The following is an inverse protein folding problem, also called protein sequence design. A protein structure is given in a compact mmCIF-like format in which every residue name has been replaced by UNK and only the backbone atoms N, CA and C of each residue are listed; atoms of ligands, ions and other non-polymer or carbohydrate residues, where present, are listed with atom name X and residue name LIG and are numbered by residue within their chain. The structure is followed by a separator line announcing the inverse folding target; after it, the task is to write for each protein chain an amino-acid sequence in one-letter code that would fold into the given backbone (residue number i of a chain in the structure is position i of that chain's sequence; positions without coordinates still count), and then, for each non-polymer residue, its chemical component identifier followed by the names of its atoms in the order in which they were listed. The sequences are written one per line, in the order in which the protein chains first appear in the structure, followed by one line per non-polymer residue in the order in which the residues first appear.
data_IF_716682355493
#
_entry.id   IF_716682355493
#
_cell.length_a   1.000
_cell.length_b   1.000
_cell.length_c   1.000
_cell.angle_alpha   90.00
_cell.angle_beta   90.00
_cell.angle_gamma   90.00
#
_symmetry.space_group_name_H-M   'P 1'
#
loop_
_entity.id
_entity.type
_entity.pdbx_description
1 polymer ?
#
# COMPACT_ATOMS: atom_id res chain seq x y z
N UNK A 1 11.44 -107.17 16.21
CA UNK A 1 11.74 -105.70 16.64
C UNK A 1 12.32 -105.48 15.24
N UNK A 2 12.05 -104.53 14.51
CA UNK A 2 12.43 -104.20 13.53
C UNK A 2 12.70 -102.62 13.72
N UNK A 3 14.17 -102.23 13.16
CA UNK A 3 14.68 -101.39 13.57
C UNK A 3 14.25 -100.03 12.29
N UNK A 4 13.23 -99.28 12.76
CA UNK A 4 12.74 -97.99 11.83
C UNK A 4 14.33 -97.20 11.74
N UNK A 5 14.11 -97.14 10.23
CA UNK A 5 15.55 -96.55 10.01
C UNK A 5 15.22 -95.16 9.59
N UNK A 6 15.05 -94.14 10.51
CA UNK A 6 14.59 -92.85 10.79
C UNK A 6 15.61 -91.97 9.63
N UNK A 7 15.22 -91.78 8.21
CA UNK A 7 15.68 -91.04 6.97
C UNK A 7 16.29 -89.61 7.27
N UNK A 8 17.57 -90.08 7.69
CA UNK A 8 18.16 -89.07 7.65
C UNK A 8 18.41 -87.81 7.21
N UNK A 9 18.42 -88.09 6.03
CA UNK A 9 18.30 -86.89 4.69
C UNK A 9 17.15 -86.03 4.94
N UNK A 10 15.53 -86.53 5.48
CA UNK A 10 15.00 -85.93 5.73
C UNK A 10 14.44 -85.22 6.93
N UNK A 11 15.52 -85.47 7.97
CA UNK A 11 15.31 -84.69 9.33
C UNK A 11 16.17 -83.32 8.66
N UNK A 12 17.62 -83.93 7.83
CA UNK A 12 18.58 -82.52 7.31
C UNK A 12 17.78 -81.18 7.06
N UNK A 13 16.64 -82.19 5.60
CA UNK A 13 16.04 -81.32 4.98
C UNK A 13 15.13 -80.44 5.65
N UNK A 14 14.81 -81.36 6.48
CA UNK A 14 13.43 -80.72 7.35
C UNK A 14 14.11 -79.24 8.24
N UNK A 15 15.23 -79.55 8.99
CA UNK A 15 15.76 -78.73 9.91
C UNK A 15 16.84 -77.43 8.94
N UNK A 16 16.93 -77.68 7.93
CA UNK A 16 17.51 -76.68 6.71
C UNK A 16 16.38 -75.59 6.63
N UNK A 17 15.17 -76.25 6.35
CA UNK A 17 13.46 -75.85 5.93
C UNK A 17 13.31 -74.68 7.05
N UNK A 18 13.52 -75.30 8.26
CA UNK A 18 13.12 -74.61 9.71
C UNK A 18 14.35 -73.30 9.75
N UNK A 19 15.51 -73.18 9.10
CA UNK A 19 16.90 -72.79 9.60
C UNK A 19 16.09 -71.62 8.45
N UNK A 20 16.02 -71.76 7.23
CA UNK A 20 15.60 -70.67 6.24
C UNK A 20 14.75 -69.74 6.93
N UNK A 21 13.38 -70.63 6.89
CA UNK A 21 12.37 -70.16 7.28
C UNK A 21 12.10 -69.01 8.65
N UNK A 22 13.05 -69.58 9.61
CA UNK A 22 13.13 -68.78 10.90
C UNK A 22 14.33 -67.90 10.67
N UNK A 23 15.17 -67.60 9.41
CA UNK A 23 16.20 -66.78 9.17
C UNK A 23 15.49 -66.07 8.56
N UNK A 24 14.48 -66.28 7.49
CA UNK A 24 13.56 -65.27 7.10
C UNK A 24 12.46 -64.63 7.50
N UNK A 25 11.71 -65.40 9.02
CA UNK A 25 10.98 -65.02 9.63
C UNK A 25 11.83 -63.66 10.68
N UNK A 26 13.02 -63.72 11.08
CA UNK A 26 13.48 -63.15 11.86
C UNK A 26 13.64 -61.99 10.88
N UNK A 27 14.33 -61.80 10.33
CA UNK A 27 15.01 -60.91 8.86
C UNK A 27 13.72 -60.09 8.82
N UNK A 28 12.35 -60.41 8.69
CA UNK A 28 11.05 -59.37 8.01
C UNK A 28 10.63 -58.72 9.85
N UNK A 29 11.13 -59.61 10.29
CA UNK A 29 10.28 -59.17 12.21
C UNK A 29 11.08 -58.04 12.54
N UNK A 30 12.77 -58.08 12.18
CA UNK A 30 13.58 -57.03 12.29
C UNK A 30 13.23 -55.76 11.58
N UNK A 31 13.76 -56.20 9.90
CA UNK A 31 12.64 -55.16 9.19
C UNK A 31 11.44 -53.97 9.69
N UNK A 32 9.89 -54.84 9.98
CA UNK A 32 9.09 -54.60 10.37
C UNK A 32 9.16 -53.44 11.49
N UNK A 33 10.49 -54.12 12.29
CA UNK A 33 10.16 -53.12 13.82
C UNK A 33 10.93 -51.75 13.74
N UNK A 34 12.14 -51.67 12.08
CA UNK A 34 12.78 -50.79 11.77
C UNK A 34 12.10 -49.64 10.68
N UNK A 35 10.93 -50.54 10.35
CA UNK A 35 10.83 -49.38 9.33
C UNK A 35 8.95 -49.06 9.14
N UNK A 36 8.69 -47.62 9.92
CA UNK A 36 6.92 -47.28 9.46
C UNK A 36 6.51 -47.11 7.81
N UNK A 37 5.12 -47.88 7.98
CA UNK A 37 5.05 -47.35 6.84
C UNK A 37 3.37 -46.69 7.25
N UNK A 38 2.92 -46.57 6.12
CA UNK A 38 1.31 -45.34 5.70
C UNK A 38 1.11 -45.64 4.20
N UNK A 39 -0.30 -45.77 4.28
CA UNK A 39 -0.93 -46.21 2.87
C UNK A 39 -2.07 -44.61 2.70
N UNK A 40 -1.62 -43.85 3.69
CA UNK A 40 -2.25 -43.36 3.62
C UNK A 40 -1.51 -41.64 3.41
N UNK A 41 -1.31 -41.20 2.24
CA UNK A 41 -0.65 -40.38 2.03
C UNK A 41 -0.72 -39.64 0.84
N UNK A 42 -0.77 -38.38 0.37
CA UNK A 42 -1.23 -37.74 -0.52
C UNK A 42 -0.08 -36.90 -0.91
N UNK A 43 0.00 -36.42 -2.26
CA UNK A 43 0.61 -35.74 -3.31
C UNK A 43 0.04 -34.24 -3.23
N UNK A 44 0.67 -33.58 -2.70
CA UNK A 44 0.22 -31.64 -2.55
C UNK A 44 1.15 -30.73 -3.18
N UNK A 45 0.62 -29.70 -3.99
CA UNK A 45 1.21 -28.69 -4.55
C UNK A 45 0.86 -27.26 -4.48
N UNK A 46 1.84 -26.29 -4.37
CA UNK A 46 1.30 -25.29 -4.11
C UNK A 46 0.60 -24.67 -5.08
N UNK A 47 -1.04 -24.16 -4.59
CA UNK A 47 -1.52 -23.63 -5.35
C UNK A 47 -1.80 -22.09 -5.04
N UNK A 48 -2.23 -21.58 -6.31
CA UNK A 48 -1.99 -19.76 -6.06
C UNK A 48 -3.39 -19.72 -6.88
N UNK A 49 -4.10 -19.57 -5.69
CA UNK A 49 -5.24 -18.60 -6.34
C UNK A 49 -5.36 -17.15 -7.27
N UNK A 50 -6.13 -17.41 -8.15
CA UNK A 50 -6.36 -15.90 -9.11
C UNK A 50 -7.87 -15.36 -8.73
N UNK A 51 -7.03 -14.21 -8.22
CA UNK A 51 -8.36 -13.46 -7.31
C UNK A 51 -8.24 -11.82 -8.09
N UNK A 52 -9.33 -11.60 -8.87
CA UNK A 52 -9.48 -10.06 -9.16
C UNK A 52 -9.23 -9.05 -8.14
N UNK A 53 -8.75 -7.56 -8.50
CA UNK A 53 -8.74 -6.73 -7.71
C UNK A 53 -9.66 -5.57 -8.02
N UNK A 54 -10.63 -6.00 -8.91
CA UNK A 54 -11.60 -4.90 -9.54
C UNK A 54 -12.69 -6.10 -9.89
N UNK A 55 -14.29 -5.46 -9.91
CA UNK A 55 -15.04 -6.15 -10.65
C UNK A 55 -15.91 -5.49 -12.07
N UNK A 56 -15.57 -6.52 -12.78
CA UNK A 56 -16.45 -5.93 -14.50
C UNK A 56 -16.87 -7.30 -15.28
N UNK A 57 -17.53 -7.25 -15.88
CA UNK A 57 -17.74 -8.18 -17.29
C UNK A 57 -16.02 -8.96 -18.23
N UNK A 58 -16.27 -10.10 -17.74
CA UNK A 58 -14.79 -10.82 -18.50
C UNK A 58 -15.12 -10.61 -20.15
N UNK A 59 -14.15 -9.73 -20.84
CA UNK A 59 -13.98 -9.60 -21.90
C UNK A 59 -13.57 -10.93 -23.02
N UNK A 60 -12.35 -11.22 -22.72
CA UNK A 60 -12.04 -12.10 -22.89
C UNK A 60 -10.33 -13.31 -22.14
N UNK A 61 -11.15 -14.40 -22.59
CA UNK A 61 -9.95 -15.55 -22.09
C UNK A 61 -8.97 -16.21 -22.84
N UNK A 62 -7.86 -16.19 -21.85
CA UNK A 62 -6.51 -16.42 -22.99
C UNK A 62 -5.93 -18.26 -22.30
N UNK A 63 -6.28 -18.40 -21.91
CA UNK A 63 -5.62 -19.77 -20.61
C UNK A 63 -7.08 -20.94 -21.04
N UNK A 64 -6.75 -22.07 -21.12
CA UNK A 64 -7.82 -23.26 -20.91
C UNK A 64 -7.68 -24.03 -19.83
N UNK A 65 -7.71 -25.03 -19.49
CA UNK A 65 -8.05 -25.87 -18.38
C UNK A 65 -6.15 -26.69 -18.72
N UNK A 66 -5.87 -26.58 -18.15
CA UNK A 66 -4.66 -27.46 -17.59
C UNK A 66 -3.34 -27.19 -18.68
N UNK A 67 -3.80 -25.66 -18.97
CA UNK A 67 -2.81 -24.89 -19.51
C UNK A 67 -1.44 -24.44 -18.48
N UNK A 68 -0.24 -24.50 -19.53
CA UNK A 68 0.93 -23.90 -18.72
C UNK A 68 1.35 -22.12 -18.82
N UNK A 69 1.31 -21.73 -18.13
CA UNK A 69 1.77 -20.66 -17.93
C UNK A 69 2.78 -19.81 -17.17
N UNK A 70 3.11 -18.78 -17.92
CA UNK A 70 5.01 -18.18 -17.45
C UNK A 70 3.90 -17.31 -16.20
N UNK A 71 4.94 -17.03 -15.58
CA UNK A 71 4.81 -15.54 -14.87
C UNK A 71 4.68 -14.07 -15.47
N UNK A 72 3.59 -13.50 -15.58
CA UNK A 72 3.39 -12.30 -16.67
C UNK A 72 2.38 -12.41 -17.39
N UNK A 73 2.36 -13.92 -17.90
CA UNK A 73 1.43 -13.94 -18.88
C UNK A 73 -0.04 -13.68 -18.46
N UNK A 74 -0.86 -13.30 -19.70
CA UNK A 74 -2.14 -13.11 -19.48
C UNK A 74 -3.38 -14.09 -19.30
N UNK A 75 -4.09 -14.01 -18.03
CA UNK A 75 -4.76 -15.44 -18.40
C UNK A 75 -6.30 -14.36 -19.18
N UNK A 76 -6.82 -13.99 -18.54
CA UNK A 76 -8.16 -13.14 -19.04
C UNK A 76 -8.02 -11.43 -19.13
N UNK A 77 -8.97 -10.89 -19.52
CA UNK A 77 -9.25 -9.30 -19.45
C UNK A 77 -10.43 -9.05 -19.01
N UNK A 78 -10.51 -8.11 -18.17
CA UNK A 78 -12.28 -7.53 -17.60
C UNK A 78 -12.32 -6.57 -19.09
N UNK A 79 -13.69 -6.13 -18.96
CA UNK A 79 -13.91 -4.84 -19.76
C UNK A 79 -13.44 -3.65 -19.55
N UNK A 80 -13.21 -3.08 -19.86
CA UNK A 80 -12.06 -1.64 -19.46
C UNK A 80 -12.44 -0.85 -19.75
N UNK A 81 -13.92 -0.36 -20.56
CA UNK A 81 -14.70 1.02 -21.26
C UNK A 81 -14.92 1.82 -20.02
N UNK A 82 -15.56 1.09 -18.85
CA UNK A 82 -15.67 2.58 -17.73
C UNK A 82 -13.97 2.59 -17.36
N UNK A 83 -13.22 2.13 -17.47
CA UNK A 83 -12.24 2.31 -16.16
C UNK A 83 -11.54 3.20 -17.44
N UNK A 84 -11.29 3.42 -19.07
CA UNK A 84 -11.50 4.33 -19.73
C UNK A 84 -11.76 5.99 -19.38
N UNK A 85 -13.31 5.77 -19.40
CA UNK A 85 -13.90 7.07 -18.73
C UNK A 85 -13.61 7.35 -17.93
N UNK A 86 -13.54 6.61 -16.46
CA UNK A 86 -13.01 7.15 -15.73
C UNK A 86 -11.78 7.92 -15.22
N UNK A 87 -10.93 7.38 -16.27
CA UNK A 87 -9.32 8.08 -16.55
C UNK A 87 -9.67 9.35 -17.01
N UNK A 88 -10.72 9.51 -18.04
CA UNK A 88 -10.76 10.96 -18.94
C UNK A 88 -11.77 11.76 -18.01
N UNK A 89 -12.36 10.75 -17.04
CA UNK A 89 -13.28 12.26 -15.77
C UNK A 89 -11.93 12.58 -15.15
N UNK A 90 -11.24 11.86 -14.75
CA UNK A 90 -10.07 12.24 -13.72
C UNK A 90 -9.09 13.06 -14.27
N UNK A 91 -8.87 13.11 -15.16
CA UNK A 91 -7.74 13.52 -16.48
C UNK A 91 -8.42 15.35 -16.51
N UNK A 92 -9.97 14.94 -17.38
CA UNK A 92 -10.16 16.53 -17.24
C UNK A 92 -10.64 17.09 -15.60
N UNK A 93 -10.90 16.09 -14.39
CA UNK A 93 -10.36 17.28 -13.43
C UNK A 93 -9.36 17.58 -12.84
N UNK A 94 -8.27 16.91 -13.45
CA UNK A 94 -6.80 17.70 -13.19
C UNK A 94 -6.37 18.27 -14.34
N UNK A 95 -6.92 18.56 -15.03
CA UNK A 95 -7.05 19.83 -16.59
C UNK A 95 -7.56 21.15 -15.76
N UNK A 96 -8.83 20.76 -14.72
CA UNK A 96 -9.75 21.59 -14.20
C UNK A 96 -9.06 22.32 -13.15
N UNK A 97 -8.41 21.27 -11.90
CA UNK A 97 -7.55 21.77 -11.04
C UNK A 97 -6.31 23.10 -11.95
N UNK A 98 -5.72 22.78 -12.43
CA UNK A 98 -4.12 23.50 -13.02
C UNK A 98 -5.44 24.50 -13.50
N UNK A 99 -6.33 24.77 -14.56
CA UNK A 99 -6.77 25.84 -14.96
C UNK A 99 -7.11 26.86 -13.70
N UNK A 100 -7.41 26.70 -12.89
CA UNK A 100 -7.79 26.93 -11.04
C UNK A 100 -7.12 27.27 -10.71
N UNK A 101 -5.85 26.71 -10.39
CA UNK A 101 -4.17 27.49 -9.88
C UNK A 101 -4.04 28.55 -10.58
N UNK A 102 -3.78 28.71 -12.27
CA UNK A 102 -3.24 29.85 -13.37
C UNK A 102 -4.01 30.88 -12.90
N UNK A 103 -5.53 30.86 -12.36
CA UNK A 103 -6.07 31.87 -12.42
C UNK A 103 -6.20 32.53 -10.97
N UNK A 104 -5.73 31.49 -10.02
CA UNK A 104 -5.16 31.95 -8.66
C UNK A 104 -3.83 32.58 -9.17
N UNK A 105 -2.79 32.02 -9.62
CA UNK A 105 -1.78 32.83 -9.85
C UNK A 105 -2.12 34.23 -10.58
N UNK A 106 -3.18 34.41 -11.12
CA UNK A 106 -3.37 35.50 -11.74
C UNK A 106 -3.51 36.28 -10.85
N UNK A 107 -3.84 35.69 -9.71
CA UNK A 107 -4.85 37.44 -9.10
C UNK A 107 -4.26 37.58 -7.89
N UNK A 108 -3.01 36.57 -7.58
CA UNK A 108 -1.56 37.02 -6.83
C UNK A 108 -0.94 37.91 -7.49
N UNK A 109 -0.73 37.84 -8.69
CA UNK A 109 -0.01 39.12 -9.79
C UNK A 109 -1.06 40.08 -9.43
N UNK A 110 -2.42 40.19 -9.42
CA UNK A 110 -2.65 41.37 -9.28
C UNK A 110 -2.87 42.09 -7.59
N UNK A 111 -2.68 41.20 -6.67
CA UNK A 111 -2.98 41.08 -5.45
C UNK A 111 -1.65 42.60 -5.10
N UNK A 112 0.13 41.88 -5.46
CA UNK A 112 1.28 42.40 -5.78
C UNK A 112 1.24 43.91 -6.28
N UNK A 113 0.76 43.57 -7.45
CA UNK A 113 0.69 45.08 -8.01
C UNK A 113 -0.09 45.94 -7.13
N UNK A 114 -1.69 45.71 -6.63
CA UNK A 114 -1.85 46.55 -6.09
C UNK A 114 -1.51 46.57 -4.56
N UNK A 115 -0.49 46.21 -3.82
CA UNK A 115 0.80 46.37 -2.77
C UNK A 115 1.20 47.57 -3.10
N UNK A 116 2.37 46.95 -4.42
CA UNK A 116 3.05 48.27 -5.30
C UNK A 116 2.45 49.93 -5.19
N UNK A 117 1.32 49.81 -5.70
CA UNK A 117 0.67 51.15 -5.69
C UNK A 117 0.14 51.65 -4.43
N UNK A 118 0.19 50.91 -3.24
CA UNK A 118 -0.55 51.18 -2.12
C UNK A 118 0.92 51.83 -1.60
N UNK A 119 2.05 51.23 -2.04
CA UNK A 119 3.35 51.39 -1.22
C UNK A 119 3.99 52.91 -2.15
N UNK A 120 4.16 53.27 -3.49
CA UNK A 120 3.86 54.57 -3.90
C UNK A 120 2.83 55.32 -3.16
N UNK A 121 1.52 54.96 -2.82
CA UNK A 121 0.94 55.99 -2.45
C UNK A 121 1.62 56.84 -0.92
N UNK A 122 1.96 55.26 -0.15
CA UNK A 122 2.73 56.21 1.57
C UNK A 122 3.52 56.72 0.88
N UNK A 123 4.20 56.05 0.04
CA UNK A 123 6.10 57.43 -0.30
C UNK A 123 5.43 58.53 -0.20
N UNK A 124 4.34 58.69 -1.46
CA UNK A 124 4.04 60.11 -1.73
C UNK A 124 3.42 60.98 -0.76
N UNK A 125 2.30 60.12 -0.06
CA UNK A 125 2.15 61.18 1.46
C UNK A 125 3.63 61.58 1.78
N UNK A 126 5.00 60.60 2.08
CA UNK A 126 5.76 60.85 2.85
C UNK A 126 6.82 62.43 2.18
N UNK A 127 6.18 62.00 1.01
CA UNK A 127 7.40 63.35 0.36
C UNK A 127 6.60 64.78 0.80
N UNK A 128 5.35 64.90 0.88
CA UNK A 128 3.82 65.68 1.17
C UNK A 128 4.72 66.33 2.41
N UNK A 129 4.49 65.44 3.36
CA UNK A 129 5.22 65.61 4.86
C UNK A 129 6.56 66.32 4.60
N UNK A 130 7.47 65.67 4.23
CA UNK A 130 8.68 66.49 3.67
C UNK A 130 8.38 68.46 3.65
N UNK A 131 7.80 68.01 2.38
CA UNK A 131 7.49 69.73 1.33
C UNK A 131 7.30 70.24 2.88
N UNK A 132 6.10 70.21 3.48
CA UNK A 132 5.60 70.97 4.59
C UNK A 132 6.72 71.12 5.84
N UNK A 133 7.36 69.95 6.39
CA UNK A 133 8.19 70.55 7.11
C UNK A 133 9.32 71.74 6.80
N UNK A 134 9.65 71.47 5.48
CA UNK A 134 10.76 72.17 4.83
C UNK A 134 9.74 73.81 4.94
N UNK A 135 8.57 73.62 4.56
CA UNK A 135 7.93 75.05 4.72
C UNK A 135 8.16 75.39 6.51
N UNK A 136 7.30 74.66 7.12
CA UNK A 136 7.61 74.75 9.03
C UNK A 136 8.76 75.46 9.09
N UNK A 137 10.08 74.99 8.90
CA UNK A 137 11.20 75.37 9.35
C UNK A 137 11.45 76.77 9.06
N UNK A 138 10.92 77.08 7.59
CA UNK A 138 11.26 78.60 7.11
C UNK A 138 10.39 79.11 7.92
N UNK A 139 9.15 79.34 8.03
CA UNK A 139 7.77 79.92 9.03
C UNK A 139 8.71 79.81 10.16
N UNK A 140 9.06 78.93 11.20
CA UNK A 140 9.62 78.73 12.25
C UNK A 140 11.04 79.36 12.47
N UNK A 141 11.63 80.01 11.90
CA UNK A 141 12.90 80.64 11.17
C UNK A 141 12.17 82.14 11.03
N UNK A 142 11.41 82.49 10.56
CA UNK A 142 11.09 83.92 10.34
C UNK A 142 9.98 84.35 11.47
N UNK A 143 9.45 83.46 12.40
CA UNK A 143 9.06 84.00 13.43
C UNK A 143 9.50 84.08 14.43
N UNK A 144 10.91 83.22 14.69
CA UNK A 144 11.83 83.58 15.51
C UNK A 144 12.58 85.07 15.27
N UNK A 145 12.79 85.13 14.60
CA UNK A 145 13.34 86.86 13.81
C UNK A 145 12.42 87.71 14.32
N UNK A 146 11.19 87.86 13.79
CA UNK A 146 9.65 88.77 14.15
C UNK A 146 10.07 88.91 15.82
N UNK A 147 9.69 87.75 16.37
CA UNK A 147 10.02 87.66 17.98
C UNK A 147 10.85 88.65 18.26
N UNK A 148 12.01 88.25 17.86
CA UNK A 148 13.62 89.14 18.30
C UNK A 148 13.30 90.30 18.21
N UNK A 149 12.90 90.77 17.03
CA UNK A 149 11.84 92.52 16.88
C UNK A 149 11.33 93.13 17.34
N UNK A 150 10.72 92.00 17.77
CA UNK A 150 9.30 92.83 18.42
C UNK A 150 9.68 93.08 19.92
N UNK A 151 10.45 91.97 20.45
CA UNK A 151 11.11 92.04 21.74
C UNK A 151 12.03 93.74 21.99
N UNK A 152 12.92 93.69 20.96
CA UNK A 152 13.43 95.25 20.79
C UNK A 152 12.51 96.28 20.21
N UNK A 153 11.07 96.08 20.15
CA UNK A 153 10.48 97.41 19.98
C UNK A 153 10.43 97.72 18.30
N UNK A 154 11.06 97.00 17.81
CA UNK A 154 11.55 97.34 15.94
C UNK A 154 10.21 96.32 15.17
N UNK A 155 9.33 96.12 15.21
CA UNK A 155 8.17 95.92 14.93
C UNK A 155 6.68 95.73 15.45
N UNK A 156 5.59 96.40 14.79
CA UNK A 156 4.16 96.43 15.55
C UNK A 156 3.80 94.47 15.91
N UNK A 157 3.69 94.72 16.94
CA UNK A 157 1.79 93.87 17.31
C UNK A 157 1.78 92.99 16.26
N UNK A 158 1.01 93.17 15.52
CA UNK A 158 0.21 93.19 14.07
C UNK A 158 0.96 92.05 13.26
N UNK A 159 2.50 92.64 13.49
CA UNK A 159 3.54 91.74 12.47
C UNK A 159 4.02 90.41 13.11
N UNK A 160 4.07 90.49 14.31
CA UNK A 160 4.44 89.39 14.99
C UNK A 160 3.23 88.61 15.16
N UNK A 161 2.03 88.66 15.28
CA UNK A 161 0.74 87.94 15.59
C UNK A 161 0.76 86.91 14.02
N UNK A 162 1.38 88.27 13.42
CA UNK A 162 1.00 87.10 11.74
C UNK A 162 1.71 86.40 11.46
N UNK A 163 3.14 86.96 12.14
CA UNK A 163 4.48 85.44 12.23
C UNK A 163 4.28 84.10 12.81
N UNK A 164 3.45 84.16 14.21
CA UNK A 164 2.76 83.55 14.44
C UNK A 164 2.07 82.30 14.32
N UNK A 165 0.92 83.19 13.90
CA UNK A 165 -0.29 82.85 12.82
C UNK A 165 0.18 81.66 11.50
N UNK A 166 1.08 82.33 10.77
CA UNK A 166 1.51 81.61 9.47
C UNK A 166 2.28 80.33 10.58
N UNK A 167 3.51 80.43 11.46
CA UNK A 167 4.14 79.18 11.75
C UNK A 167 3.20 78.35 12.68
N UNK A 168 1.73 78.04 13.32
CA UNK A 168 0.67 77.66 13.59
C UNK A 168 -0.23 76.52 12.59
N UNK A 169 -0.25 77.62 11.74
CA UNK A 169 -0.95 76.74 10.50
C UNK A 169 -0.04 76.47 9.71
N UNK A 170 1.40 76.14 9.39
CA UNK A 170 2.14 75.19 8.65
C UNK A 170 2.19 73.58 9.84
N UNK A 171 2.68 74.26 10.98
CA UNK A 171 2.56 73.11 12.20
C UNK A 171 1.77 71.94 12.33
N UNK A 172 0.19 73.13 11.88
CA UNK A 172 -1.41 72.29 11.60
C UNK A 172 -1.38 71.23 10.55
N UNK A 173 -0.71 72.01 9.43
CA UNK A 173 -0.73 71.79 8.09
C UNK A 173 0.08 70.01 8.23
N UNK A 174 1.77 70.22 8.83
CA UNK A 174 2.35 68.72 8.96
C UNK A 174 1.64 67.89 10.07
N UNK A 175 0.82 67.98 10.79
CA UNK A 175 0.25 67.46 11.72
C UNK A 175 -1.34 66.77 11.18
N UNK A 176 -1.57 67.04 9.78
CA UNK A 176 -3.08 66.91 8.97
C UNK A 176 -2.17 65.69 7.72
N UNK A 177 -0.79 66.13 7.72
CA UNK A 177 -0.23 65.36 6.42
C UNK A 177 0.41 64.08 7.19
N UNK A 178 0.65 64.26 8.03
CA UNK A 178 1.63 62.77 8.90
C UNK A 178 0.08 62.21 9.36
N UNK A 179 -1.18 62.64 9.75
CA UNK A 179 -2.42 61.40 10.04
C UNK A 179 -3.24 60.90 8.77
N UNK A 180 -2.50 61.62 7.71
CA UNK A 180 -3.05 61.53 5.99
C UNK A 180 -1.92 60.24 5.62
N UNK A 181 -0.69 59.89 6.45
CA UNK A 181 0.49 59.24 5.65
C UNK A 181 0.17 57.83 6.98
N UNK A 182 -0.21 58.43 7.79
CA UNK A 182 -1.00 57.09 8.59
C UNK A 182 -1.89 56.26 8.11
N UNK A 183 -3.21 57.13 7.88
CA UNK A 183 -4.24 56.62 6.98
C UNK A 183 -4.02 55.40 5.80
N UNK A 184 -2.90 56.20 5.03
CA UNK A 184 -2.41 55.27 3.71
C UNK A 184 -1.53 54.38 4.00
N UNK A 185 -0.88 53.98 5.29
CA UNK A 185 -0.11 52.97 5.72
C UNK A 185 -1.17 52.17 6.33
N UNK A 186 -1.92 52.18 6.73
CA UNK A 186 -3.20 51.39 7.37
C UNK A 186 -4.04 50.05 6.14
N UNK A 187 -4.38 51.63 4.90
CA UNK A 187 -4.85 51.10 3.83
C UNK A 187 -3.32 50.38 2.91
N UNK A 188 -1.90 50.54 3.03
CA UNK A 188 -1.17 49.29 2.74
C UNK A 188 -1.66 48.27 3.00
N UNK A 189 -1.38 48.03 4.81
CA UNK A 189 -1.36 47.18 5.47
C UNK A 189 -2.70 46.02 4.95
N UNK A 190 -3.59 46.81 4.82
CA UNK A 190 -5.24 45.77 4.82
C UNK A 190 -4.71 45.13 2.67
N UNK A 191 -4.38 46.04 2.41
CA UNK A 191 -3.82 45.46 0.89
C UNK A 191 -2.91 44.25 1.19
N UNK A 192 -1.58 44.32 1.99
CA UNK A 192 -1.07 43.24 2.11
C UNK A 192 -1.48 42.13 2.58
N UNK A 193 -2.58 42.45 3.44
CA UNK A 193 -3.15 41.51 4.37
C UNK A 193 -3.78 40.26 3.08
N UNK A 194 -5.02 41.00 2.41
CA UNK A 194 -5.47 40.70 1.05
C UNK A 194 -5.02 39.93 0.38
N UNK A 195 -3.34 40.03 -0.23
CA UNK A 195 -2.05 39.76 -0.91
C UNK A 195 -2.00 38.26 -0.31
N UNK A 196 -1.76 38.53 0.88
CA UNK A 196 -1.39 37.06 1.49
C UNK A 196 -2.83 35.92 1.49
N UNK A 197 -3.68 36.63 0.98
CA UNK A 197 -5.18 35.59 1.50
C UNK A 197 -4.97 34.85 0.04
N UNK A 198 -4.85 36.17 -1.05
CA UNK A 198 -4.53 35.25 -2.39
C UNK A 198 -3.42 34.38 -2.59
N UNK A 199 -2.29 34.45 -1.95
CA UNK A 199 -1.44 33.57 -1.50
C UNK A 199 -1.57 32.33 -0.91
N UNK A 200 -2.38 32.10 0.09
CA UNK A 200 -3.17 30.83 0.43
C UNK A 200 -3.91 30.39 -0.07
N UNK A 201 -4.62 31.06 -1.15
CA UNK A 201 -5.78 30.50 -2.19
C UNK A 201 -4.67 29.97 -3.01
N UNK A 202 -3.73 30.32 -3.77
CA UNK A 202 -3.03 29.87 -4.74
C UNK A 202 -2.20 28.27 -3.94
N UNK A 203 -1.97 28.52 -2.14
CA UNK A 203 -1.78 27.06 -1.92
C UNK A 203 -2.66 26.14 -1.92
N UNK A 204 -4.07 26.62 -1.86
CA UNK A 204 -4.91 25.45 -1.83
C UNK A 204 -4.69 24.96 -3.05
N UNK A 205 -5.13 25.92 -4.01
CA UNK A 205 -5.30 25.08 -5.22
C UNK A 205 -4.49 24.47 -5.92
N UNK A 206 -2.71 24.69 -5.60
CA UNK A 206 -1.72 23.68 -5.84
C UNK A 206 -2.10 22.26 -4.94
N UNK A 207 -2.55 22.10 -3.67
CA UNK A 207 -3.10 20.98 -3.03
C UNK A 207 -4.33 20.60 -4.04
N UNK A 208 -4.91 21.16 -4.55
CA UNK A 208 -6.32 20.59 -5.60
C UNK A 208 -5.38 19.63 -6.43
N UNK A 209 -4.55 20.20 -7.08
CA UNK A 209 -3.72 19.75 -8.26
C UNK A 209 -3.30 18.58 -7.78
N UNK A 210 -2.70 18.41 -6.88
CA UNK A 210 -1.63 17.15 -6.41
C UNK A 210 -2.71 15.83 -5.88
N UNK A 211 -4.50 16.43 -5.45
CA UNK A 211 -5.38 15.64 -5.50
C UNK A 211 -5.86 14.99 -6.83
N UNK A 212 -6.02 15.73 -7.55
CA UNK A 212 -6.84 15.67 -8.84
C UNK A 212 -5.62 14.29 -9.24
N UNK A 213 -4.36 14.39 -9.36
CA UNK A 213 -3.36 14.03 -10.04
C UNK A 213 -3.58 12.71 -9.21
N UNK A 214 -3.39 12.76 -7.75
CA UNK A 214 -4.13 10.92 -7.03
C UNK A 214 -4.87 10.27 -7.32
N UNK A 215 -6.32 11.17 -7.74
CA UNK A 215 -7.45 10.57 -8.22
C UNK A 215 -7.39 9.95 -9.61
N UNK A 216 -6.32 10.10 -10.68
CA UNK A 216 -5.83 9.92 -12.22
C UNK A 216 -5.27 8.52 -12.06
N UNK A 217 -4.24 8.73 -10.85
CA UNK A 217 -3.22 7.60 -10.88
C UNK A 217 -4.00 6.66 -10.15
N UNK A 218 -4.77 7.05 -9.32
CA UNK A 218 -6.06 5.74 -8.44
C UNK A 218 -6.75 4.73 -10.14
N UNK A 219 -7.45 5.57 -10.86
CA UNK A 219 -7.34 5.42 -12.28
C UNK A 219 -7.41 4.31 -12.89
N UNK A 220 -6.05 4.99 -13.33
CA UNK A 220 -4.97 4.46 -13.96
C UNK A 220 -4.43 3.26 -13.70
N UNK A 221 -4.42 3.23 -12.28
CA UNK A 221 -4.09 1.62 -11.96
C UNK A 221 -5.38 0.49 -11.56
N UNK A 222 -6.96 1.26 -11.47
CA UNK A 222 -7.32 0.50 -11.44
C UNK A 222 -7.60 -0.32 -12.94
N UNK A 223 -7.15 0.52 -14.34
CA UNK A 223 -7.35 0.07 -15.85
C UNK A 223 -6.48 -1.11 -15.60
N UNK A 224 -5.13 -0.80 -14.65
CA UNK A 224 -4.04 -2.18 -15.03
C UNK A 224 -4.76 -3.22 -13.99
N UNK A 225 -5.52 -3.06 -13.47
CA UNK A 225 -6.24 -4.50 -12.56
C UNK A 225 -7.15 -4.44 -13.46
N UNK A 226 -7.71 -4.20 -14.83
CA UNK A 226 -8.35 -4.91 -15.56
C UNK A 226 -7.71 -5.99 -16.68
N UNK A 227 -6.33 -6.47 -16.50
CA UNK A 227 -5.88 -7.45 -16.88
C UNK A 227 -5.00 -8.53 -16.27
N UNK A 228 -5.54 -9.73 -16.36
CA UNK A 228 -5.28 -10.52 -14.65
C UNK A 228 -4.15 -11.25 -15.45
N UNK A 229 -2.83 -11.35 -15.10
CA UNK A 229 -1.76 -11.67 -15.33
C UNK A 229 -1.48 -13.20 -14.38
N UNK A 230 -0.75 -14.03 -14.47
CA UNK A 230 -0.54 -14.96 -13.84
C UNK A 230 1.05 -14.52 -12.49
N UNK A 231 0.62 -14.59 -11.44
CA UNK A 231 1.84 -14.32 -10.76
C UNK A 231 2.99 -15.04 -10.20
N UNK A 232 2.79 -16.25 -10.84
CA UNK A 232 4.04 -17.18 -10.54
C UNK A 232 3.90 -18.14 -12.03
N UNK A 233 4.58 -19.15 -12.23
CA UNK A 233 4.71 -20.19 -13.48
C UNK A 233 3.81 -21.32 -12.74
N UNK A 234 3.46 -22.28 -13.78
CA UNK A 234 2.66 -23.16 -13.20
C UNK A 234 1.46 -23.81 -14.28
N UNK A 235 0.42 -24.67 -13.97
CA UNK A 235 -0.46 -24.99 -14.35
C UNK A 235 -1.42 -24.64 -14.02
N UNK A 236 -2.53 -24.02 -14.47
CA UNK A 236 -3.97 -23.60 -14.84
C UNK A 236 -4.85 -24.95 -14.34
N UNK A 237 -5.16 -24.53 -13.16
CA UNK A 237 -6.82 -25.69 -12.77
C UNK A 237 -7.98 -25.65 -13.93
N UNK A 238 -9.03 -26.35 -13.79
CA UNK A 238 -9.95 -25.95 -13.92
C UNK A 238 -10.77 -24.62 -14.37
N UNK A 239 -10.67 -24.13 -15.84
CA UNK A 239 -11.05 -22.49 -16.10
C UNK A 239 -12.60 -22.62 -16.09
N UNK A 240 -13.65 -22.07 -14.82
CA UNK A 240 -14.92 -21.99 -14.74
C UNK A 240 -15.76 -20.69 -15.54
N UNK A 241 -14.99 -19.52 -15.92
CA UNK A 241 -15.10 -18.14 -16.13
C UNK A 241 -15.03 -18.41 -17.29
N UNK A 242 -16.49 -17.19 -18.20
CA UNK A 242 -16.68 -17.20 -19.54
C UNK A 242 -16.59 -15.45 -20.06
N UNK A 243 -16.01 -15.64 -21.25
CA UNK A 243 -16.53 -13.95 -21.81
C UNK A 243 -18.10 -13.34 -21.77
N UNK A 244 -18.24 -12.83 -21.09
CA UNK A 244 -19.76 -11.72 -21.14
C UNK A 244 -19.92 -12.17 -19.27
N UNK A 245 -19.21 -12.92 -18.46
CA UNK A 245 -19.62 -13.10 -16.99
C UNK A 245 -19.34 -12.06 -16.34
N UNK A 246 -19.80 -12.03 -15.33
CA UNK A 246 -19.70 -10.64 -14.44
C UNK A 246 -18.62 -11.62 -13.23
N UNK A 247 -17.65 -11.08 -12.94
CA UNK A 247 -16.60 -11.38 -11.75
C UNK A 247 -16.43 -10.29 -10.87
N UNK A 248 -16.55 -10.49 -9.44
CA UNK A 248 -16.33 -9.75 -8.28
C UNK A 248 -14.96 -9.79 -7.52
N UNK A 249 -14.65 -8.25 -7.29
CA UNK A 249 -13.43 -7.99 -6.67
C UNK A 249 -13.48 -8.88 -5.13
N UNK A 250 -12.53 -9.92 -5.22
CA UNK A 250 -11.46 -10.85 -3.91
C UNK A 250 -12.10 -11.88 -4.04
N UNK A 251 -13.53 -12.42 -5.38
CA UNK A 251 -13.48 -13.87 -6.14
C UNK A 251 -12.38 -14.92 -6.29
N UNK A 252 -12.44 -15.81 -5.59
CA UNK A 252 -11.18 -16.53 -6.29
C UNK A 252 -11.97 -17.43 -7.62
N UNK A 253 -11.50 -17.75 -8.43
CA UNK A 253 -12.24 -17.72 -9.78
C UNK A 253 -11.30 -18.99 -10.09
N UNK A 254 -10.30 -19.35 -10.15
CA UNK A 254 -9.44 -20.79 -10.79
C UNK A 254 -7.92 -20.41 -9.50
N UNK A 255 -7.24 -21.45 -10.35
CA UNK A 255 -6.11 -21.66 -9.38
C UNK A 255 -5.08 -21.83 -10.25
N UNK A 256 -3.53 -21.61 -9.80
CA UNK A 256 -2.54 -21.94 -10.62
C UNK A 256 -1.55 -22.75 -10.03
N UNK A 257 -1.33 -24.34 -10.41
CA UNK A 257 -0.86 -25.03 -9.57
C UNK A 257 0.85 -24.92 -9.99
N UNK A 258 2.01 -24.54 -8.81
CA UNK A 258 3.43 -24.83 -9.12
C UNK A 258 3.85 -25.98 -9.24
N UNK A 259 4.28 -26.50 -10.42
CA UNK A 259 4.86 -27.80 -10.52
C UNK A 259 6.10 -28.29 -9.93
N UNK A 260 6.95 -27.14 -9.86
CA UNK A 260 7.93 -27.02 -8.85
C UNK A 260 7.87 -27.10 -7.56
N UNK A 261 6.97 -27.29 -6.88
CA UNK A 261 7.35 -27.49 -5.79
C UNK A 261 5.97 -28.38 -4.81
N UNK A 262 6.68 -29.54 -5.35
CA UNK A 262 5.73 -30.50 -4.92
C UNK A 262 6.14 -31.64 -3.30
N UNK A 263 5.26 -31.91 -2.62
CA UNK A 263 5.89 -32.26 -1.08
C UNK A 263 4.15 -33.86 -0.90
N UNK A 264 4.60 -34.24 0.10
CA UNK A 264 3.80 -35.64 0.47
C UNK A 264 3.36 -35.12 2.15
N UNK A 265 2.00 -35.27 2.10
CA UNK A 265 1.48 -35.30 3.34
C UNK A 265 1.43 -36.69 3.74
N UNK A 266 1.78 -37.35 4.39
CA UNK A 266 2.13 -38.77 4.84
C UNK A 266 0.86 -38.76 6.37
N UNK A 267 0.16 -39.59 6.83
CA UNK A 267 -0.75 -39.36 8.11
C UNK A 267 -0.54 -40.32 8.63
N UNK A 268 0.35 -40.47 9.43
CA UNK A 268 0.76 -41.51 11.01
C UNK A 268 0.08 -41.52 11.67
N UNK A 269 0.12 -42.87 12.27
CA UNK A 269 -0.36 -42.84 13.40
C UNK A 269 0.45 -42.28 15.29
N UNK A 270 -0.09 -42.01 15.69
CA UNK A 270 0.40 -41.37 17.09
C UNK A 270 1.30 -42.06 17.70
N UNK A 271 1.24 -43.39 17.58
CA UNK A 271 2.25 -44.29 18.00
C UNK A 271 3.48 -44.71 17.24
N UNK A 272 3.15 -44.57 16.15
CA UNK A 272 4.77 -44.57 15.32
C UNK A 272 5.55 -43.34 15.24
N UNK A 273 4.99 -42.27 15.53
CA UNK A 273 5.86 -40.97 15.55
C UNK A 273 6.90 -40.90 16.57
N UNK A 274 6.96 -41.60 17.89
CA UNK A 274 8.01 -41.84 18.53
C UNK A 274 9.36 -42.57 17.95
N UNK A 275 9.27 -42.69 16.81
CA UNK A 275 10.49 -43.34 16.20
C UNK A 275 11.15 -42.88 14.45
N UNK A 276 10.45 -41.14 14.73
CA UNK A 276 10.77 -40.87 13.54
C UNK A 276 11.42 -39.01 14.07
N UNK A 277 12.17 -38.96 13.11
CA UNK A 277 12.82 -37.62 13.21
C UNK A 277 12.99 -36.69 12.00
N UNK A 278 12.81 -35.44 12.50
CA UNK A 278 13.17 -34.58 11.31
C UNK A 278 14.10 -34.55 10.76
N UNK A 279 14.41 -34.53 9.06
CA UNK A 279 15.67 -35.28 7.90
C UNK A 279 15.83 -36.33 8.18
N UNK A 280 15.17 -37.49 8.50
CA UNK A 280 14.82 -38.25 8.37
C UNK A 280 14.59 -39.07 6.83
N UNK A 281 15.38 -39.90 6.07
CA UNK A 281 14.96 -40.50 4.80
C UNK A 281 14.14 -41.31 4.75
N UNK A 282 13.44 -41.25 3.80
CA UNK A 282 11.41 -41.49 3.22
C UNK A 282 11.70 -42.61 1.80
N UNK A 283 11.18 -43.39 1.79
CA UNK A 283 11.02 -43.85 0.66
C UNK A 283 9.32 -43.73 -0.03
N UNK A 284 9.21 -43.01 -1.42
CA UNK A 284 7.72 -42.98 -1.39
C UNK A 284 7.30 -43.80 -2.71
N UNK A 285 6.09 -44.31 -2.84
CA UNK A 285 5.83 -45.09 -3.67
C UNK A 285 4.60 -44.56 -4.09
N UNK A 286 4.82 -43.91 -5.68
CA UNK A 286 3.24 -43.31 -6.45
C UNK A 286 2.35 -44.75 -7.05
N UNK A 287 1.55 -44.61 -6.82
CA UNK A 287 0.78 -45.91 -7.92
C UNK A 287 0.73 -45.82 -9.24
N UNK A 288 0.39 -44.56 -9.33
CA UNK A 288 0.70 -44.01 -10.90
C UNK A 288 2.65 -44.47 -11.28
N UNK A 289 3.45 -44.91 -10.83
CA UNK A 289 4.89 -45.26 -11.37
C UNK A 289 5.52 -46.53 -10.08
N UNK A 290 5.10 -47.57 -10.66
CA UNK A 290 5.05 -48.57 -9.85
C UNK A 290 6.32 -49.10 -9.75
N UNK A 291 6.88 -48.86 -11.27
CA UNK A 291 8.51 -49.59 -11.20
C UNK A 291 9.73 -47.89 -10.50
N UNK A 292 8.73 -46.98 -10.37
CA UNK A 292 10.07 -46.30 -9.49
C UNK A 292 9.54 -45.66 -8.15
N UNK A 293 11.01 -45.87 -7.25
CA UNK A 293 10.68 -45.79 -5.51
C UNK A 293 11.29 -43.97 -5.85
N UNK A 294 10.46 -43.20 -5.16
CA UNK A 294 10.92 -41.66 -4.82
C UNK A 294 11.51 -41.03 -4.29
N UNK A 295 12.61 -40.27 -3.61
CA UNK A 295 13.18 -40.51 -2.22
C UNK A 295 12.94 -39.00 -1.63
N UNK A 296 12.90 -38.87 -0.29
CA UNK A 296 12.34 -37.34 0.14
C UNK A 296 13.03 -37.52 1.37
N UNK A 297 12.64 -36.45 2.29
CA UNK A 297 13.39 -36.38 3.53
C UNK A 297 11.48 -36.18 4.38
N UNK A 298 11.96 -36.12 5.79
CA UNK A 298 11.04 -35.58 6.35
C UNK A 298 11.14 -33.85 7.01
N UNK A 299 10.43 -33.60 6.49
CA UNK A 299 10.56 -31.86 6.87
C UNK A 299 9.85 -31.06 7.70
N UNK A 300 9.02 -31.68 8.51
CA UNK A 300 8.08 -31.31 9.50
C UNK A 300 7.10 -32.32 10.38
N UNK A 301 6.55 -32.33 11.43
CA UNK A 301 5.31 -32.68 11.98
C UNK A 301 4.56 -31.85 12.25
N UNK A 302 2.93 -32.21 12.03
CA UNK A 302 2.10 -31.57 12.44
C UNK A 302 2.11 -31.17 13.57
N UNK A 303 1.67 -29.80 14.12
CA UNK A 303 1.12 -29.91 15.85
C UNK A 303 -0.03 -30.25 16.42
N UNK A 304 -0.53 -30.74 15.53
CA UNK A 304 -1.86 -31.40 16.06
C UNK A 304 -2.55 -32.15 14.61
N UNK A 305 -3.83 -33.20 15.50
CA UNK A 305 -4.39 -34.01 14.26
C UNK A 305 -5.52 -33.10 13.48
N UNK A 306 -5.20 -33.70 12.51
CA UNK A 306 -5.91 -33.06 11.23
C UNK A 306 -7.53 -33.02 11.66
N UNK A 307 -7.98 -34.18 12.69
CA UNK A 307 -9.45 -33.40 13.38
C UNK A 307 -10.03 -31.94 14.03
N UNK A 308 -8.49 -31.49 14.46
CA UNK A 308 -8.94 -30.54 15.38
C UNK A 308 -8.30 -29.27 14.20
N UNK A 309 -8.22 -29.20 13.08
CA UNK A 309 -8.27 -28.30 12.04
C UNK A 309 -9.54 -28.59 11.29
N UNK A 310 -10.36 -29.15 11.22
CA UNK A 310 -11.54 -29.32 11.09
C UNK A 310 -12.42 -27.85 11.55
N UNK A 311 -13.30 -27.79 10.20
CA UNK A 311 -13.95 -26.13 10.96
C UNK A 311 -15.38 -27.02 11.84
N UNK A 312 -15.65 -28.04 11.90
CA UNK A 312 -16.31 -28.72 13.00
C UNK A 312 -15.96 -30.13 13.37
N UNK A 313 -15.14 -29.82 14.54
CA UNK A 313 -14.25 -31.05 14.96
C UNK A 313 -15.40 -31.65 15.47
N UNK A 314 -15.40 -32.93 15.35
CA UNK A 314 -16.16 -34.17 16.16
C UNK A 314 -16.38 -33.57 17.96
N UNK A 315 -17.44 -33.42 17.98
CA UNK A 315 -17.90 -32.94 19.55
C UNK A 315 -18.43 -34.48 19.86
N UNK A 316 -17.97 -35.23 21.12
CA UNK A 316 -18.09 -36.61 21.61
C UNK A 316 -19.49 -35.80 22.97
N UNK A 317 -20.45 -35.34 22.39
CA UNK A 317 -21.46 -35.31 23.43
C UNK A 317 -22.26 -36.40 24.01
N UNK A 318 -22.02 -37.39 24.01
CA UNK A 318 -22.74 -38.56 24.69
C UNK A 318 -21.68 -39.39 26.15
N UNK A 319 -20.58 -38.57 26.55
CA UNK A 319 -20.34 -39.11 27.54
C UNK A 319 -19.08 -39.98 27.47
N UNK A 320 -18.97 -41.01 26.70
CA UNK A 320 -18.63 -42.54 26.42
C UNK A 320 -17.43 -41.79 25.94
N UNK A 321 -16.03 -41.91 26.59
CA UNK A 321 -14.32 -42.12 25.93
C UNK A 321 -14.43 -42.96 25.47
N UNK A 322 -13.89 -43.03 24.19
CA UNK A 322 -13.21 -44.28 23.26
C UNK A 322 -12.05 -43.67 22.91
N UNK A 323 -11.07 -44.15 23.35
CA UNK A 323 -9.69 -43.71 23.18
C UNK A 323 -9.39 -44.67 21.49
N UNK A 324 -9.59 -43.30 20.18
CA UNK A 324 -9.26 -43.59 19.42
C UNK A 324 -7.76 -43.32 19.20
N UNK A 325 -6.88 -44.15 18.08
CA UNK A 325 -5.63 -44.18 17.77
C UNK A 325 -5.88 -42.86 16.76
N UNK A 326 -5.29 -41.21 16.57
CA UNK A 326 -5.26 -40.48 15.96
C UNK A 326 -3.92 -40.64 15.07
N UNK A 327 -4.47 -40.05 13.61
CA UNK A 327 -3.15 -39.95 12.92
C UNK A 327 -2.98 -38.46 12.61
N UNK A 328 -1.43 -37.90 12.91
CA UNK A 328 -0.77 -36.91 12.69
C UNK A 328 -0.48 -37.00 11.21
N UNK A 329 -0.72 -35.71 10.19
CA UNK A 329 0.08 -35.59 9.25
C UNK A 329 1.50 -34.98 9.58
N UNK A 330 2.55 -35.79 8.41
CA UNK A 330 3.94 -35.58 8.41
C UNK A 330 4.39 -34.99 7.08
N UNK A 331 4.90 -33.87 6.69
CA UNK A 331 5.05 -33.39 5.96
C UNK A 331 6.16 -34.05 5.32
N UNK A 332 6.63 -34.43 4.10
CA UNK A 332 7.89 -35.13 3.54
C UNK A 332 8.16 -34.03 2.34
N UNK A 333 9.52 -33.00 1.85
CA UNK A 333 9.57 -33.02 0.51
C UNK A 333 10.05 -34.17 -0.14
N UNK A 334 10.35 -33.84 -1.52
CA UNK A 334 10.79 -34.62 -2.60
C UNK A 334 12.12 -34.01 -2.85
N UNK A 335 12.85 -35.17 -2.99
CA UNK A 335 14.19 -34.72 -3.35
C UNK A 335 14.55 -34.40 -4.90
#
# INVERSE_FOLDING_TARGET
MEKKNTNKKFITIFLALIIVGGSYGTYKYIHSQSHELTDDAQIEKKMNPIIPRVSGYVDKVYVKDNDFVKKGDTLFTIDQRDFKIKIEEANAALVGAESSFEVSKADISGALASVAVSDANVQSASGNIEAAKIRLGRLTSDYNRYNNLYNNHSITKQQYEQALAAKQEAETQVRILQQQQKASGFQKSVIEAKSKVSNKQTDVAAANIKRAQAQLEAAQLNLTYTVITAAIDGQVSKVDIQPGQLVQAGQSLFQIINNASAWVIANFKETQLNKMVEGQKVTIKVDAYPDYDFQGTIASFSPATGSRFSLLPPDNATGNFVKTIQRLPVKISLD
#
